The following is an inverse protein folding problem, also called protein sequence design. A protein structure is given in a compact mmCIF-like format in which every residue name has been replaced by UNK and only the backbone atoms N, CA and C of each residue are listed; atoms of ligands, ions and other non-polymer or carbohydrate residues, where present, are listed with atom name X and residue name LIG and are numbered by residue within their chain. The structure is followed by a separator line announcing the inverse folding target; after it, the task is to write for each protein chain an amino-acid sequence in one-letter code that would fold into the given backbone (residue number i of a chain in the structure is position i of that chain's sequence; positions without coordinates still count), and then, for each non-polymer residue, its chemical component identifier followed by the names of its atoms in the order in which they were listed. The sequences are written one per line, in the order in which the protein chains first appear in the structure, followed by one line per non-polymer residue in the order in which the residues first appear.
data_IF_808763126596
#
_entry.id   IF_808763126596
#
_cell.length_a   1.000
_cell.length_b   1.000
_cell.length_c   1.000
_cell.angle_alpha   90.00
_cell.angle_beta   90.00
_cell.angle_gamma   90.00
#
_symmetry.space_group_name_H-M   'P 1'
#
loop_
_entity.id
_entity.type
_entity.pdbx_description
1 polymer ?
#
# COMPACT_ATOMS: atom_id res chain seq x y z
N UNK A 1 -4.52 4.54 2.78
CA UNK A 1 -4.76 3.43 2.70
C UNK A 1 -5.59 3.14 3.86
N UNK A 2 -4.71 3.21 5.32
CA UNK A 2 -5.62 2.79 6.64
C UNK A 2 -6.90 3.83 6.51
N UNK A 3 -7.18 4.93 6.49
CA UNK A 3 -8.64 5.32 6.19
C UNK A 3 -9.36 4.96 5.64
N UNK A 4 -8.85 4.34 4.57
CA UNK A 4 -10.07 3.74 3.19
C UNK A 4 -10.33 2.86 3.99
N UNK A 5 -9.90 1.80 4.66
CA UNK A 5 -10.17 0.58 5.21
C UNK A 5 -10.89 1.25 6.99
N UNK A 6 -10.62 1.92 7.30
CA UNK A 6 -11.50 2.30 8.63
C UNK A 6 -12.68 3.23 8.48
N UNK A 7 -12.85 3.96 7.06
CA UNK A 7 -14.24 4.31 6.45
C UNK A 7 -15.33 3.41 5.82
N UNK A 8 -15.19 1.87 5.76
CA UNK A 8 -15.46 0.81 4.86
C UNK A 8 -15.49 1.01 3.74
N UNK A 9 -14.54 1.96 2.75
CA UNK A 9 -14.47 1.52 1.50
C UNK A 9 -14.28 0.66 0.59
N UNK A 10 -13.26 -0.13 1.72
CA UNK A 10 -12.75 -2.06 0.96
C UNK A 10 -12.42 -2.42 2.15
N UNK A 11 -11.86 -3.85 2.08
CA UNK A 11 -11.01 -4.33 3.14
C UNK A 11 -9.35 -4.12 2.68
N UNK A 12 -8.69 -4.16 3.69
CA UNK A 12 -7.44 -4.40 4.02
C UNK A 12 -6.96 -5.11 2.75
N UNK A 13 -7.62 -6.44 2.17
CA UNK A 13 -6.58 -7.44 1.15
C UNK A 13 -6.70 -6.63 -0.30
N UNK A 14 -7.84 -6.02 -0.56
CA UNK A 14 -8.55 -5.31 -1.57
C UNK A 14 -7.87 -4.41 -1.56
N UNK A 15 -6.61 -3.22 -0.49
CA UNK A 15 -6.61 -2.36 -0.76
C UNK A 15 -4.96 -2.93 -1.78
N UNK A 16 -4.67 -3.61 -0.55
CA UNK A 16 -3.29 -4.58 -0.70
C UNK A 16 -3.02 -4.98 -2.86
N UNK A 17 -4.51 -5.59 -3.43
CA UNK A 17 -4.49 -6.23 -4.51
C UNK A 17 -4.50 -5.27 -5.41
N UNK A 18 -5.15 -3.76 -5.12
CA UNK A 18 -5.27 -3.29 -5.74
C UNK A 18 -3.86 -2.11 -6.15
N UNK A 19 -3.04 -2.38 -5.44
CA UNK A 19 -1.96 -1.16 -5.35
C UNK A 19 -1.29 -2.26 -6.06
N UNK A 20 -1.09 -3.98 -5.78
CA UNK A 20 0.13 -4.98 -6.34
C UNK A 20 -0.63 -5.03 -7.67
N UNK A 21 -1.57 -5.58 -8.41
CA UNK A 21 -2.12 -5.82 -9.57
C UNK A 21 -2.34 -4.00 -10.34
N UNK A 22 -2.00 -2.50 -9.88
CA UNK A 22 -2.08 -1.72 -10.73
C UNK A 22 -1.22 -0.81 -10.82
N UNK A 23 -0.91 0.08 -10.32
CA UNK A 23 0.07 1.51 -10.66
C UNK A 23 1.21 0.92 -9.43
N UNK A 24 1.21 -0.28 -8.16
CA UNK A 24 2.56 -0.38 -7.92
C UNK A 24 3.56 -0.87 -8.91
N UNK A 25 3.00 -2.68 -9.65
CA UNK A 25 4.02 -2.79 -10.09
C UNK A 25 4.55 -1.94 -11.20
N UNK A 26 4.25 -0.82 -11.97
CA UNK A 26 4.90 0.40 -12.44
C UNK A 26 6.07 1.02 -11.78
N UNK A 27 6.09 1.44 -10.47
CA UNK A 27 6.92 1.83 -9.62
C UNK A 27 8.38 1.69 -9.77
N UNK A 28 8.97 0.39 -9.80
CA UNK A 28 10.30 0.03 -10.30
C UNK A 28 10.76 0.79 -11.22
N UNK A 29 9.88 0.92 -12.31
CA UNK A 29 10.50 1.51 -13.60
C UNK A 29 10.40 2.72 -14.30
N UNK A 30 8.87 3.22 -13.35
CA UNK A 30 8.11 4.84 -13.61
C UNK A 30 7.96 5.53 -12.21
N UNK A 31 8.88 6.39 -11.76
CA UNK A 31 8.75 6.73 -10.07
C UNK A 31 7.55 8.04 -10.31
N UNK A 32 7.17 8.42 -9.25
CA UNK A 32 5.95 9.42 -9.33
C UNK A 32 6.50 10.59 -10.34
N UNK A 33 7.66 11.25 -10.06
CA UNK A 33 7.64 12.37 -10.68
C UNK A 33 8.05 12.32 -11.95
N UNK A 34 8.39 11.12 -12.60
CA UNK A 34 8.22 10.56 -13.89
C UNK A 34 7.12 10.55 -14.97
N UNK A 35 6.23 9.59 -14.17
CA UNK A 35 4.72 9.55 -14.19
C UNK A 35 4.25 10.83 -14.22
N UNK A 36 4.04 12.00 -13.73
CA UNK A 36 3.50 13.53 -13.63
C UNK A 36 4.07 13.91 -15.17
N UNK A 37 5.65 14.06 -15.38
CA UNK A 37 6.09 14.37 -16.78
C UNK A 37 5.31 13.68 -17.81
N UNK A 38 5.41 12.26 -17.21
CA UNK A 38 4.67 11.23 -18.74
C UNK A 38 3.40 12.05 -18.74
N UNK A 39 2.43 12.19 -17.90
CA UNK A 39 1.06 12.60 -17.76
C UNK A 39 0.86 13.66 -18.26
N UNK A 40 1.57 14.89 -17.71
CA UNK A 40 1.49 16.04 -17.95
C UNK A 40 1.08 17.13 -16.78
N UNK A 41 2.42 17.90 -16.84
CA UNK A 41 1.96 18.76 -15.29
C UNK A 41 0.82 19.33 -15.33
N UNK A 42 0.03 20.21 -16.36
CA UNK A 42 -1.29 20.24 -16.25
C UNK A 42 -1.81 19.70 -15.76
N UNK A 43 -2.36 18.68 -16.42
CA UNK A 43 -3.14 17.97 -15.65
C UNK A 43 -2.71 16.87 -14.41
N UNK A 44 -1.77 17.10 -14.45
CA UNK A 44 -1.52 17.03 -12.80
C UNK A 44 -1.87 17.89 -11.63
N UNK A 45 -1.64 19.20 -12.13
CA UNK A 45 -2.16 19.95 -11.41
C UNK A 45 -3.88 20.62 -11.31
N UNK A 46 -4.71 19.69 -12.38
CA UNK A 46 -6.34 19.76 -12.42
C UNK A 46 -6.39 18.14 -11.69
N UNK A 47 -5.87 17.46 -11.71
CA UNK A 47 -5.99 16.66 -10.75
C UNK A 47 -5.85 16.94 -8.99
N UNK A 48 -4.39 17.36 -8.65
CA UNK A 48 -4.26 18.14 -7.66
C UNK A 48 -5.41 18.82 -7.13
N UNK A 49 -6.09 19.61 -8.01
CA UNK A 49 -6.96 20.48 -7.02
C UNK A 49 -8.40 19.66 -6.65
N UNK A 50 -8.47 18.51 -7.33
CA UNK A 50 -9.73 17.82 -7.29
C UNK A 50 -9.46 16.63 -6.20
N UNK A 51 -8.17 15.79 -6.44
CA UNK A 51 -8.39 14.76 -5.36
C UNK A 51 -7.97 15.22 -4.02
N UNK A 52 -6.42 16.26 -3.76
CA UNK A 52 -5.83 16.68 -2.75
C UNK A 52 -6.98 16.99 -1.82
N UNK A 53 -8.00 17.72 -2.26
CA UNK A 53 -9.01 18.37 -0.72
C UNK A 53 -10.02 17.26 -0.03
N UNK A 54 -10.02 15.66 -0.83
CA UNK A 54 -10.82 14.53 -0.87
C UNK A 54 -10.18 13.80 0.25
N UNK A 55 -8.30 13.84 -0.08
CA UNK A 55 -7.98 12.77 0.90
C UNK A 55 -7.73 13.13 2.53
N UNK A 56 -7.57 11.79 2.82
CA UNK A 56 -7.51 12.25 4.37
C UNK A 56 -6.32 13.22 4.73
N UNK A 57 -6.08 13.78 5.79
CA UNK A 57 -5.98 14.34 6.18
C UNK A 57 -5.52 14.99 7.87
N UNK A 58 -5.79 13.55 8.39
CA UNK A 58 -5.40 13.30 9.95
C UNK A 58 -4.46 14.12 9.97
N UNK A 59 -4.32 14.94 11.35
CA UNK A 59 -2.42 15.29 11.94
C UNK A 59 -2.23 14.41 12.77
N UNK A 60 -3.10 13.24 13.64
CA UNK A 60 -2.54 12.17 14.07
C UNK A 60 -3.05 10.49 13.50
N UNK A 61 -2.62 9.54 14.23
CA UNK A 61 -2.55 8.03 13.66
C UNK A 61 -4.17 8.05 13.57
N UNK A 62 -4.47 7.19 12.58
CA UNK A 62 -6.31 6.57 12.42
C UNK A 62 -6.71 6.10 13.62
N UNK A 63 -7.64 6.16 14.63
CA UNK A 63 -8.04 5.66 15.52
C UNK A 63 -8.28 3.67 15.65
N UNK A 64 -8.31 3.51 14.14
CA UNK A 64 -8.26 1.99 13.77
C UNK A 64 -7.06 1.31 14.21
N UNK A 65 -6.11 2.00 13.75
CA UNK A 65 -4.64 1.62 13.93
C UNK A 65 -4.51 1.52 15.73
N UNK A 66 -4.67 2.38 16.46
CA UNK A 66 -4.71 2.18 17.65
C UNK A 66 -5.16 0.99 18.74
N UNK A 67 -6.83 0.70 18.15
CA UNK A 67 -7.78 -0.61 18.45
C UNK A 67 -6.83 -1.75 17.71
N UNK A 68 -6.23 -1.80 16.51
CA UNK A 68 -5.65 -3.03 16.35
C UNK A 68 -4.39 -2.65 17.58
N UNK A 69 -3.64 -2.26 17.90
CA UNK A 69 -2.84 -2.38 18.85
C UNK A 69 -3.22 -2.57 19.93
N UNK A 70 -4.55 -1.96 20.47
CA UNK A 70 -5.13 -1.97 22.06
C UNK A 70 -5.64 -3.36 22.05
N UNK A 71 -5.83 -4.15 20.85
CA UNK A 71 -6.26 -5.44 21.02
C UNK A 71 -5.25 -6.69 20.95
N UNK A 72 -4.00 -6.13 20.76
CA UNK A 72 -2.92 -6.84 20.45
C UNK A 72 -2.62 -7.81 19.16
N UNK A 73 -3.24 -6.93 18.31
CA UNK A 73 -3.53 -7.71 17.08
C UNK A 73 -2.17 -6.61 16.62
N UNK A 74 -0.57 -7.30 16.73
CA UNK A 74 0.44 -6.21 15.96
C UNK A 74 0.97 -6.98 14.49
N UNK A 75 0.46 -7.27 13.69
CA UNK A 75 0.54 -7.69 12.60
C UNK A 75 1.36 -9.44 12.41
N UNK A 76 2.66 -9.83 12.25
CA UNK A 76 3.22 -11.03 11.92
C UNK A 76 3.75 -11.76 13.13
N UNK A 77 3.95 -10.73 13.82
CA UNK A 77 4.02 -11.44 15.26
C UNK A 77 3.01 -11.96 16.17
N UNK A 78 2.06 -11.42 15.92
CA UNK A 78 0.86 -11.99 16.86
C UNK A 78 0.32 -12.50 15.58
N UNK A 79 0.10 -12.98 14.15
CA UNK A 79 -0.62 -14.08 13.44
C UNK A 79 -1.94 -12.76 13.04
N UNK A 80 -1.70 -11.63 13.33
CA UNK A 80 -2.89 -11.03 12.95
C UNK A 80 -2.77 -9.66 12.87
N UNK A 81 -3.30 -8.84 12.27
CA UNK A 81 -3.02 -7.33 12.18
C UNK A 81 -4.71 -6.61 11.52
N UNK A 82 -3.85 -5.97 10.19
CA UNK A 82 -5.16 -5.41 9.41
C UNK A 82 -5.59 -6.73 8.51
N UNK A 83 -4.95 -7.66 8.85
CA UNK A 83 -5.37 -9.42 8.11
C UNK A 83 -4.62 -10.49 9.16
N UNK A 84 -5.36 -10.86 9.06
CA UNK A 84 -4.72 -12.76 10.25
C UNK A 84 -3.86 -13.24 8.48
N UNK A 85 -2.54 -13.92 9.39
CA UNK A 85 -2.37 -14.50 9.09
C UNK A 85 -1.35 -15.69 9.64
N UNK A 86 -1.32 -16.56 9.32
CA UNK A 86 -1.15 -18.25 9.42
C UNK A 86 0.41 -18.62 8.78
N UNK A 87 1.42 -18.84 9.60
CA UNK A 87 3.00 -18.94 9.67
C UNK A 87 2.95 -19.58 7.76
N UNK A 88 2.20 -20.18 7.48
CA UNK A 88 2.29 -20.68 5.98
C UNK A 88 2.23 -19.22 4.62
N UNK A 89 1.41 -18.64 4.98
CA UNK A 89 1.23 -17.52 4.71
C UNK A 89 2.18 -16.41 4.93
N UNK A 90 2.41 -16.22 6.00
CA UNK A 90 4.09 -15.15 6.16
C UNK A 90 5.11 -15.57 5.62
N UNK A 91 5.08 -16.99 5.45
CA UNK A 91 6.55 -18.22 4.59
C UNK A 91 6.28 -17.88 3.05
N UNK A 92 5.27 -17.66 2.92
CA UNK A 92 4.86 -17.48 1.54
C UNK A 92 5.08 -16.07 0.86
N UNK A 93 4.81 -15.45 1.31
CA UNK A 93 5.04 -13.68 1.21
C UNK A 93 6.57 -13.71 1.06
N UNK A 94 6.73 -13.90 2.79
CA UNK A 94 8.38 -13.46 2.63
C UNK A 94 9.10 -14.30 1.78
N UNK A 95 9.31 -15.30 0.72
CA UNK A 95 9.74 -15.73 -0.29
C UNK A 95 9.46 -15.37 -1.52
N UNK A 96 7.57 -14.95 -1.75
CA UNK A 96 7.95 -14.00 -3.19
C UNK A 96 8.07 -12.68 -2.93
N UNK A 97 8.31 -12.30 -1.70
CA UNK A 97 9.48 -10.68 -2.02
C UNK A 97 10.64 -10.98 -2.10
N UNK A 98 11.30 -12.02 -1.20
CA UNK A 98 12.74 -12.01 -1.97
C UNK A 98 13.07 -12.73 -3.34
N UNK A 99 12.59 -13.76 -3.66
CA UNK A 99 12.10 -14.33 -5.53
C UNK A 99 11.89 -13.03 -6.04
N UNK A 100 11.28 -11.77 -6.16
CA UNK A 100 10.98 -10.59 -6.72
C UNK A 100 11.95 -9.89 -6.74
N UNK A 101 12.73 -9.32 -5.61
CA UNK A 101 13.61 -8.34 -5.32
C UNK A 101 15.12 -9.17 -5.90
N UNK A 102 14.97 -10.43 -5.82
CA UNK A 102 16.21 -11.04 -6.85
C UNK A 102 16.35 -11.27 -8.26
N UNK A 103 14.97 -11.04 -8.66
CA UNK A 103 14.65 -10.68 -9.96
C UNK A 103 15.29 -9.82 -10.68
N UNK A 104 14.24 -8.89 -9.82
CA UNK A 104 14.10 -7.57 -9.97
C UNK A 104 15.80 -7.35 -10.39
N UNK A 105 17.10 -7.47 -9.09
CA UNK A 105 18.27 -7.12 -9.20
C UNK A 105 19.15 -7.57 -10.38
N UNK A 106 18.45 -9.15 -10.63
CA UNK A 106 19.40 -9.38 -12.14
C UNK A 106 19.02 -8.84 -13.21
N UNK A 107 18.00 -7.98 -13.13
CA UNK A 107 17.50 -7.91 -14.77
C UNK A 107 17.79 -6.11 -14.64
N UNK A 108 18.54 -5.20 -13.69
CA UNK A 108 19.62 -4.26 -13.77
C UNK A 108 20.95 -4.37 -14.24
N UNK A 109 21.56 -5.80 -13.55
CA UNK A 109 22.95 -6.42 -14.52
C UNK A 109 22.93 -6.61 -15.68
#
# INVERSE_FOLDING_TARGET
AIAMVANGICDAKTVDDCVKNSFGMRLPVLGPLENADLVGLDLTLDIHKTIIPALDRSEGPNPMLEELIGEGRLGFKSNEGFQKWSETDQAALRKRLTDHLVAANRARE
#
